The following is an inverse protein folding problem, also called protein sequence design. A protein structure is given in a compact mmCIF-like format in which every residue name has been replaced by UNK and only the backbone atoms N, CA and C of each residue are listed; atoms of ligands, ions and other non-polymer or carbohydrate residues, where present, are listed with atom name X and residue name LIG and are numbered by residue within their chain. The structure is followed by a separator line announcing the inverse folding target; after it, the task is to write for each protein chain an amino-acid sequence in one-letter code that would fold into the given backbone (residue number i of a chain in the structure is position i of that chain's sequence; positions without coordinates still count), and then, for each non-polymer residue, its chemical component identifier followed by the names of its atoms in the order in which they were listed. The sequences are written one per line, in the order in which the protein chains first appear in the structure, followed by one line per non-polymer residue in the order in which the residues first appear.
data_IF_813316502417
#
_entry.id   IF_813316502417
#
_cell.length_a   1.000
_cell.length_b   1.000
_cell.length_c   1.000
_cell.angle_alpha   90.00
_cell.angle_beta   90.00
_cell.angle_gamma   90.00
#
_symmetry.space_group_name_H-M   'P 1'
#
loop_
_entity.id
_entity.type
_entity.pdbx_description
1 polymer ?
#
# COMPACT_ATOMS: atom_id res chain seq x y z
N UNK A 1 -9.03 -15.05 -18.47
CA UNK A 1 -10.31 -15.19 -17.42
C UNK A 1 -11.15 -13.98 -16.85
N UNK A 2 -12.41 -13.70 -17.17
CA UNK A 2 -12.45 -12.50 -16.21
C UNK A 2 -12.57 -12.66 -14.58
N UNK A 3 -11.80 -11.10 -14.46
CA UNK A 3 -11.53 -11.14 -12.48
C UNK A 3 -13.42 -10.69 -12.28
N UNK A 4 -13.61 -10.92 -10.96
CA UNK A 4 -14.42 -10.93 -10.33
C UNK A 4 -14.38 -9.90 -9.01
N UNK A 5 -15.28 -8.39 -8.67
CA UNK A 5 -15.42 -8.51 -7.68
C UNK A 5 -15.55 -8.85 -6.42
N UNK A 6 -14.43 -8.81 -5.12
CA UNK A 6 -14.68 -9.97 -4.17
C UNK A 6 -15.96 -9.74 -3.31
N UNK A 7 -16.51 -8.51 -2.95
CA UNK A 7 -17.69 -8.47 -2.69
C UNK A 7 -18.77 -9.04 -2.82
N UNK A 8 -19.46 -7.80 -4.31
CA UNK A 8 -20.47 -7.79 -5.08
C UNK A 8 -20.41 -9.34 -6.53
N UNK A 9 -19.12 -9.98 -7.00
CA UNK A 9 -18.88 -10.62 -7.48
C UNK A 9 -19.65 -10.62 -9.54
N UNK A 10 -19.59 -8.67 -8.97
CA UNK A 10 -19.54 -8.27 -10.63
C UNK A 10 -18.59 -8.59 -10.99
N UNK A 11 -18.18 -8.72 -12.94
CA UNK A 11 -17.27 -8.90 -13.70
C UNK A 11 -16.67 -7.89 -13.44
N UNK A 12 -15.26 -8.20 -13.30
CA UNK A 12 -14.16 -6.53 -13.73
C UNK A 12 -13.71 -7.05 -14.93
N UNK A 13 -13.46 -5.62 -15.35
CA UNK A 13 -11.85 -5.83 -17.05
C UNK A 13 -10.66 -6.93 -16.50
N UNK A 14 -10.46 -7.42 -16.92
CA UNK A 14 -9.28 -8.47 -17.17
C UNK A 14 -7.34 -7.65 -16.67
N UNK A 15 -8.09 -5.61 -17.11
CA UNK A 15 -6.96 -5.39 -17.50
C UNK A 15 -6.89 -4.63 -16.24
N UNK A 16 -8.08 -4.56 -15.11
CA UNK A 16 -8.00 -4.19 -13.63
C UNK A 16 -7.25 -4.49 -12.67
N UNK A 17 -6.07 -3.75 -12.29
CA UNK A 17 -5.26 -3.77 -11.07
C UNK A 17 -5.63 -4.69 -9.85
N UNK A 18 -7.28 -3.89 -9.83
CA UNK A 18 -7.56 -4.42 -8.67
C UNK A 18 -8.94 -5.52 -8.46
N UNK A 19 -9.24 -6.72 -7.67
CA UNK A 19 -10.48 -7.75 -7.57
C UNK A 19 -11.33 -6.74 -7.00
N UNK A 20 -11.65 -5.54 -7.11
CA UNK A 20 -12.79 -4.97 -6.44
C UNK A 20 -13.62 -3.51 -7.06
N UNK A 21 -14.50 -3.91 -7.44
CA UNK A 21 -15.52 -2.80 -8.55
C UNK A 21 -15.55 -1.56 -7.59
N UNK A 22 -15.71 -0.81 -8.26
CA UNK A 22 -15.86 1.14 -7.70
C UNK A 22 -17.29 1.29 -6.46
N UNK A 23 -17.52 0.72 -6.67
CA UNK A 23 -19.08 0.77 -5.84
C UNK A 23 -18.52 0.33 -4.71
N UNK A 24 -18.07 -1.08 -4.78
CA UNK A 24 -17.51 -1.30 -3.25
C UNK A 24 -16.20 -1.01 -3.24
N UNK A 25 -15.38 -0.21 -3.84
CA UNK A 25 -14.00 0.23 -2.91
C UNK A 25 -14.53 1.45 -2.43
N UNK A 26 -15.08 2.50 -3.12
CA UNK A 26 -15.39 3.58 -2.77
C UNK A 26 -16.62 3.44 -1.53
N UNK A 27 -17.14 2.36 -1.21
CA UNK A 27 -18.32 2.26 -0.40
C UNK A 27 -17.34 1.79 1.22
N UNK A 28 -16.19 1.16 1.02
CA UNK A 28 -15.14 0.26 2.24
C UNK A 28 -14.03 1.10 2.34
N UNK A 29 -13.06 2.31 1.02
CA UNK A 29 -12.02 3.12 1.46
C UNK A 29 -12.43 4.55 1.54
N UNK A 30 -13.60 5.13 0.86
CA UNK A 30 -13.67 6.60 1.06
C UNK A 30 -12.96 6.38 -1.16
N UNK A 31 -13.76 7.50 -1.59
CA UNK A 31 -13.10 7.59 -3.08
C UNK A 31 -11.83 8.00 -3.33
N UNK A 32 -11.52 9.09 -2.36
CA UNK A 32 -9.71 9.40 -2.75
C UNK A 32 -8.71 8.33 -2.11
N UNK A 33 -9.53 7.49 -1.29
CA UNK A 33 -8.43 6.50 -0.49
C UNK A 33 -8.46 5.22 -1.87
N UNK A 34 -9.58 5.31 -2.58
CA UNK A 34 -9.67 4.29 -3.61
C UNK A 34 -9.14 4.42 -4.72
N UNK A 35 -8.94 5.95 -5.25
CA UNK A 35 -7.83 6.78 -6.28
C UNK A 35 -7.02 6.14 -6.00
N UNK A 36 -5.58 6.67 -5.03
CA UNK A 36 -5.18 6.18 -4.60
C UNK A 36 -4.46 5.16 -4.37
N UNK A 37 -5.70 3.66 -4.60
CA UNK A 37 -5.06 2.62 -4.25
C UNK A 37 -4.68 2.25 -5.60
N UNK A 38 -5.59 2.75 -6.63
CA UNK A 38 -5.95 2.68 -7.89
C UNK A 38 -4.46 2.75 -8.57
N UNK A 39 -4.20 4.28 -8.75
CA UNK A 39 -2.88 4.87 -8.86
C UNK A 39 -1.41 4.24 -8.85
N UNK A 40 -1.78 4.00 -7.12
CA UNK A 40 -0.31 3.34 -6.75
C UNK A 40 -0.16 1.77 -7.74
N UNK A 41 -0.93 0.65 -7.68
CA UNK A 41 -1.61 -0.21 -8.47
C UNK A 41 -1.09 -0.22 -9.63
N UNK A 42 -1.07 0.60 -10.69
CA UNK A 42 -1.39 0.82 -12.07
C UNK A 42 -0.07 1.34 -12.02
N UNK A 43 0.44 2.51 -11.13
CA UNK A 43 2.30 2.67 -11.04
C UNK A 43 2.98 1.72 -11.23
N UNK A 44 2.64 0.66 -10.41
CA UNK A 44 3.56 -0.78 -10.10
C UNK A 44 3.37 -1.44 -11.12
N UNK A 45 2.19 -1.48 -11.82
CA UNK A 45 2.06 -2.65 -13.18
C UNK A 45 2.94 -1.94 -13.94
N UNK A 46 2.94 -0.69 -14.53
CA UNK A 46 4.16 0.04 -15.08
C UNK A 46 5.02 0.11 -15.30
N UNK A 47 5.43 -0.50 -14.19
CA UNK A 47 6.86 -0.30 -13.51
C UNK A 47 7.37 -1.98 -13.39
N UNK A 48 7.08 -2.63 -13.84
CA UNK A 48 6.89 -4.00 -13.83
C UNK A 48 7.34 -4.55 -12.16
N UNK A 49 6.76 -4.19 -11.54
CA UNK A 49 6.36 -4.28 -10.10
C UNK A 49 5.82 -4.76 -9.48
N UNK A 50 4.93 -5.19 -9.62
CA UNK A 50 3.22 -5.16 -9.14
C UNK A 50 3.24 -6.60 -8.64
N UNK A 51 4.23 -7.71 -8.76
CA UNK A 51 4.75 -8.77 -7.76
C UNK A 51 5.92 -9.02 -7.33
N UNK A 52 6.01 -8.21 -6.70
CA UNK A 52 7.52 -8.24 -5.50
C UNK A 52 6.75 -9.45 -4.51
N UNK A 53 7.49 -10.29 -4.39
CA UNK A 53 7.64 -11.84 -3.70
C UNK A 53 6.45 -12.70 -3.82
N UNK A 54 6.04 -13.09 -5.04
CA UNK A 54 5.17 -13.77 -5.13
C UNK A 54 5.78 -15.06 -5.07
N UNK A 55 5.21 -15.51 -3.78
CA UNK A 55 5.56 -16.90 -3.19
C UNK A 55 5.08 -18.09 -4.16
N UNK A 56 5.89 -18.55 -5.82
CA UNK A 56 5.28 -19.24 -6.08
C UNK A 56 5.56 -20.31 -5.59
N UNK A 57 5.09 -21.18 -4.82
CA UNK A 57 5.45 -22.44 -4.27
C UNK A 57 5.23 -23.80 -5.70
N UNK A 58 6.53 -23.49 -5.52
CA UNK A 58 6.77 -24.77 -6.78
C UNK A 58 6.72 -26.16 -6.34
N UNK A 59 5.89 -27.05 -6.46
CA UNK A 59 6.11 -28.42 -5.93
C UNK A 59 7.33 -28.92 -5.93
N UNK A 60 8.24 -28.56 -4.87
CA UNK A 60 9.50 -29.16 -4.94
C UNK A 60 10.02 -30.68 -5.74
N UNK A 61 10.67 -30.38 -6.26
CA UNK A 61 12.07 -31.74 -6.93
C UNK A 61 12.16 -31.91 -5.04
N UNK A 62 11.88 -33.09 -4.84
CA UNK A 62 12.72 -33.70 -3.39
C UNK A 62 14.30 -33.38 -3.44
N UNK A 63 14.48 -32.73 -2.76
CA UNK A 63 16.01 -32.42 -2.23
C UNK A 63 16.62 -33.23 -1.09
N UNK A 64 17.30 -34.17 -1.41
CA UNK A 64 18.09 -34.79 -0.15
C UNK A 64 18.38 -34.32 1.01
N UNK A 65 18.06 -34.82 2.46
CA UNK A 65 18.64 -34.14 2.90
C UNK A 65 20.26 -34.36 3.23
N UNK A 66 21.04 -32.87 3.18
CA UNK A 66 22.66 -33.10 3.51
C UNK A 66 22.58 -32.93 4.81
N UNK A 67 23.03 -34.23 5.34
CA UNK A 67 23.70 -34.70 6.59
C UNK A 67 24.11 -33.44 7.37
N UNK A 68 23.75 -32.82 8.56
CA UNK A 68 24.20 -31.68 9.17
C UNK A 68 26.23 -32.25 9.63
N UNK A 69 26.88 -31.61 9.17
CA UNK A 69 28.16 -31.47 9.56
C UNK A 69 28.26 -30.08 11.21
N UNK A 70 28.06 -30.87 12.31
CA UNK A 70 27.76 -30.40 13.76
C UNK A 70 28.96 -30.40 14.12
N UNK A 71 29.74 -29.02 14.05
CA UNK A 71 30.97 -29.50 14.35
C UNK A 71 32.18 -28.55 14.48
N UNK A 72 32.38 -27.67 15.31
CA UNK A 72 33.19 -26.52 15.87
C UNK A 72 33.64 -25.44 15.19
N UNK A 73 32.90 -24.53 15.88
CA UNK A 73 33.72 -23.83 16.51
C UNK A 73 32.89 -22.68 17.33
N UNK A 74 32.93 -23.08 18.75
CA UNK A 74 32.97 -21.87 19.82
C UNK A 74 33.94 -21.58 19.92
N UNK A 75 34.34 -20.50 20.62
CA UNK A 75 35.36 -19.56 20.91
C UNK A 75 36.07 -18.77 19.51
N UNK A 76 35.52 -17.36 20.19
CA UNK A 76 36.55 -16.16 20.14
C UNK A 76 36.03 -15.32 20.19
N UNK A 77 36.14 -14.39 21.30
CA UNK A 77 36.34 -13.20 21.67
C UNK A 77 35.04 -12.19 20.93
N UNK A 78 34.47 -11.78 21.64
CA UNK A 78 34.80 -10.94 23.48
C UNK A 78 35.65 -9.71 23.27
N UNK A 79 35.72 -9.08 21.78
CA UNK A 79 36.52 -7.57 21.79
C UNK A 79 35.31 -6.65 20.88
N UNK A 80 34.33 -5.88 21.28
CA UNK A 80 34.41 -4.17 21.15
C UNK A 80 33.28 -3.76 21.66
N UNK A 81 33.35 -3.37 22.51
CA UNK A 81 31.71 -2.13 23.33
C UNK A 81 33.03 -1.26 22.77
N UNK A 82 32.79 -0.15 22.26
CA UNK A 82 32.49 1.31 22.45
C UNK A 82 31.81 1.69 21.58
N UNK A 83 31.15 2.76 21.69
CA UNK A 83 29.96 3.94 21.18
C UNK A 83 29.18 3.92 20.51
N UNK A 84 27.86 4.47 20.04
CA UNK A 84 27.65 5.59 21.01
C UNK A 84 25.81 5.28 21.31
N UNK A 85 25.06 6.05 22.15
CA UNK A 85 23.72 5.73 22.10
C UNK A 85 23.26 6.94 20.70
N UNK A 86 22.37 6.60 20.71
CA UNK A 86 21.80 7.08 18.71
C UNK A 86 20.29 8.18 19.90
N UNK A 87 20.94 9.05 19.81
CA UNK A 87 19.95 10.24 20.63
C UNK A 87 18.80 10.36 19.17
N UNK A 88 17.62 9.18 19.91
CA UNK A 88 16.47 9.49 18.62
C UNK A 88 16.03 11.00 19.32
N UNK A 89 16.35 11.47 17.79
CA UNK A 89 15.62 12.99 18.06
C UNK A 89 14.43 12.94 17.32
N UNK A 90 13.14 13.17 18.49
CA UNK A 90 11.96 13.27 18.56
C UNK A 90 11.83 14.52 17.12
N UNK A 91 11.88 14.83 16.10
CA UNK A 91 12.17 15.81 14.85
C UNK A 91 10.77 16.36 15.45
N UNK A 92 9.95 17.35 16.03
CA UNK A 92 8.43 17.68 16.20
C UNK A 92 7.87 18.23 15.07
N UNK A 93 6.54 17.30 14.95
CA UNK A 93 5.78 17.59 14.20
C UNK A 93 5.06 18.58 14.16
N UNK A 94 5.63 19.84 13.42
CA UNK A 94 4.91 21.56 13.29
C UNK A 94 4.16 21.23 12.47
N UNK A 95 2.86 21.32 13.78
CA UNK A 95 1.21 21.31 13.11
C UNK A 95 1.45 23.03 12.73
N UNK A 96 1.46 22.94 11.02
CA UNK A 96 1.11 24.55 9.92
C UNK A 96 -0.35 24.16 10.03
N UNK A 97 -0.90 24.88 11.08
CA UNK A 97 -2.34 25.42 11.04
C UNK A 97 -2.25 26.33 9.50
N UNK A 98 -3.45 25.16 8.81
CA UNK A 98 -3.87 25.57 7.64
C UNK A 98 -5.08 26.80 7.73
N UNK A 99 -4.13 28.15 7.44
CA UNK A 99 -4.90 28.92 7.91
C UNK A 99 -6.61 29.41 6.88
N UNK A 100 -7.59 28.20 6.84
CA UNK A 100 -8.61 29.02 6.06
C UNK A 100 -9.05 29.90 6.10
N UNK A 101 -8.82 30.47 4.82
CA UNK A 101 -8.89 32.09 4.94
C UNK A 101 -10.73 32.23 4.66
N UNK A 102 -11.60 32.07 5.29
CA UNK A 102 -13.13 32.72 5.47
C UNK A 102 -13.59 33.91 4.40
N UNK A 103 -13.00 33.80 3.21
CA UNK A 103 -13.38 35.18 2.39
C UNK A 103 -13.94 34.47 0.85
N UNK A 104 -14.95 34.64 0.42
CA UNK A 104 -15.29 34.18 -0.47
C UNK A 104 -15.62 33.21 -1.29
N UNK A 105 -16.45 32.65 -0.97
CA UNK A 105 -17.88 31.87 -1.76
C UNK A 105 -19.69 31.99 -1.21
N UNK A 106 -20.06 33.61 -1.37
CA UNK A 106 -21.33 33.99 -0.61
C UNK A 106 -22.25 33.82 -2.14
N UNK A 107 -21.45 33.58 -2.92
CA UNK A 107 -21.89 34.06 -4.52
C UNK A 107 -22.55 33.12 -5.07
N UNK A 108 -23.31 32.30 -5.11
CA UNK A 108 -23.62 30.97 -5.52
C UNK A 108 -25.13 30.61 -4.77
N UNK A 109 -25.96 31.39 -4.63
CA UNK A 109 -27.36 31.70 -4.12
C UNK A 109 -28.31 32.32 -4.93
N UNK A 110 -27.86 32.67 -6.30
CA UNK A 110 -28.99 33.32 -7.30
C UNK A 110 -29.22 32.62 -8.19
N UNK A 111 -29.19 31.40 -9.12
CA UNK A 111 -29.40 30.96 -10.16
C UNK A 111 -30.42 29.81 -10.22
N UNK A 112 -31.42 29.43 -9.65
CA UNK A 112 -31.98 28.61 -9.71
C UNK A 112 -33.72 28.31 -9.31
N UNK A 113 -34.31 29.91 -8.76
CA UNK A 113 -35.64 29.93 -8.87
C UNK A 113 -35.80 30.10 -9.80
N UNK A 114 -36.00 29.82 -11.45
CA UNK A 114 -36.66 30.58 -12.26
C UNK A 114 -36.25 28.94 -13.52
N UNK A 115 -37.42 27.61 -13.44
CA UNK A 115 -37.66 26.94 -13.82
C UNK A 115 -39.12 25.98 -13.71
N UNK A 116 -40.06 26.74 -14.04
CA UNK A 116 -41.55 26.58 -14.62
C UNK A 116 -40.85 25.02 -15.62
#
# INVERSE_FOLDING_TARGET
MAKRCIYCKVDLSEDSVVDVCRRCGIGVWGEKMFNAIIENMEGAKKNGNLYQGSVSYSPDKKAAPKKSALGSIAQEALATQTSKPVERQLDSYSTQKAEISEEDSADFLVDKIDRY
#
